data_IF_019914923441
#
_entry.id   IF_019914923441
#
_cell.length_a   1.000
_cell.length_b   1.000
_cell.length_c   1.000
_cell.angle_alpha   90.00
_cell.angle_beta   90.00
_cell.angle_gamma   90.00
#
_symmetry.space_group_name_H-M   'P 1'
#
loop_
_entity.id
_entity.type
_entity.pdbx_description
1 polymer ?
#
# COMPACT_ATOMS: atom_id res chain seq x y z
N UNK A 1 24.56 -21.63 -47.28
CA UNK A 1 25.40 -20.25 -46.80
C UNK A 1 24.29 -19.21 -46.71
N UNK A 2 23.68 -18.63 -48.18
CA UNK A 2 22.76 -17.55 -47.99
C UNK A 2 21.48 -17.57 -47.03
N UNK A 3 21.10 -18.78 -47.42
CA UNK A 3 20.20 -19.24 -46.20
C UNK A 3 20.24 -19.11 -44.78
N UNK A 4 21.36 -19.60 -44.08
CA UNK A 4 22.07 -19.05 -42.56
C UNK A 4 22.39 -17.79 -42.53
N UNK A 5 22.72 -16.71 -43.74
CA UNK A 5 22.82 -15.42 -43.40
C UNK A 5 21.53 -14.75 -43.27
N UNK A 6 20.38 -15.05 -44.17
CA UNK A 6 18.40 -14.52 -44.10
C UNK A 6 18.32 -15.06 -42.55
N UNK A 7 18.18 -16.57 -42.10
CA UNK A 7 17.60 -15.99 -40.70
C UNK A 7 18.41 -15.98 -39.63
N UNK A 8 20.25 -15.49 -39.78
CA UNK A 8 20.24 -14.33 -38.59
C UNK A 8 19.90 -13.18 -38.51
N UNK A 9 19.53 -13.14 -40.04
CA UNK A 9 18.83 -11.18 -40.04
C UNK A 9 17.90 -11.22 -39.71
N UNK A 10 17.13 -12.31 -39.83
CA UNK A 10 15.57 -12.42 -38.75
C UNK A 10 15.66 -12.28 -37.45
N UNK A 11 16.58 -12.93 -36.97
CA UNK A 11 16.33 -12.44 -35.30
C UNK A 11 17.02 -11.55 -34.58
N UNK A 12 17.99 -11.12 -35.47
CA UNK A 12 18.52 -9.94 -35.30
C UNK A 12 17.19 -8.62 -35.55
N UNK A 13 16.30 -8.39 -35.87
CA UNK A 13 15.30 -7.81 -36.40
C UNK A 13 14.09 -7.57 -35.41
N UNK A 14 14.18 -9.35 -34.74
CA UNK A 14 13.19 -8.99 -33.68
C UNK A 14 13.86 -9.03 -32.32
N UNK A 15 14.46 -8.89 -32.20
CA UNK A 15 15.79 -8.14 -31.14
C UNK A 15 15.43 -6.69 -30.71
N UNK A 16 15.35 -6.14 -32.24
CA UNK A 16 15.19 -5.20 -32.41
C UNK A 16 13.90 -4.23 -31.81
N UNK A 17 12.89 -4.90 -32.82
CA UNK A 17 11.43 -4.98 -32.41
C UNK A 17 11.08 -4.89 -31.26
N UNK A 18 11.49 -6.15 -29.97
CA UNK A 18 11.42 -6.28 -28.86
C UNK A 18 11.75 -5.25 -27.93
N UNK A 19 13.10 -4.90 -28.37
CA UNK A 19 13.75 -3.54 -27.41
C UNK A 19 13.01 -2.10 -27.61
N UNK A 20 12.29 -1.79 -28.86
CA UNK A 20 11.50 -0.72 -29.20
C UNK A 20 10.23 -1.01 -28.01
N UNK A 21 9.89 -2.64 -28.01
CA UNK A 21 8.58 -2.24 -27.56
C UNK A 21 8.31 -2.15 -25.86
N UNK A 22 9.67 -3.07 -25.46
CA UNK A 22 9.88 -2.84 -23.85
C UNK A 22 10.49 -1.73 -23.49
N UNK A 23 11.20 -0.24 -24.34
CA UNK A 23 11.39 1.01 -23.53
C UNK A 23 9.94 1.65 -23.69
N UNK A 24 8.86 1.36 -24.43
CA UNK A 24 7.55 1.92 -24.43
C UNK A 24 6.46 1.28 -23.16
N UNK A 25 6.99 -0.05 -22.95
CA UNK A 25 5.80 -0.62 -21.89
C UNK A 25 6.94 -0.46 -20.83
N UNK A 26 8.23 -0.66 -20.41
CA UNK A 26 8.46 -0.26 -19.18
C UNK A 26 8.17 0.90 -18.15
N UNK A 27 8.20 2.50 -18.56
CA UNK A 27 7.55 3.28 -17.63
C UNK A 27 6.22 2.90 -17.17
N UNK A 28 5.45 2.43 -18.28
CA UNK A 28 3.77 1.99 -17.51
C UNK A 28 3.83 0.86 -16.51
N UNK A 29 4.87 -0.07 -16.36
CA UNK A 29 4.84 -1.20 -15.50
C UNK A 29 5.06 -0.85 -14.29
N UNK A 30 6.80 -0.10 -14.53
CA UNK A 30 6.84 0.33 -13.53
C UNK A 30 5.59 1.11 -12.41
N UNK A 31 4.90 2.20 -13.11
CA UNK A 31 3.59 2.97 -12.84
C UNK A 31 2.35 1.82 -11.70
N UNK A 32 2.29 1.08 -12.97
CA UNK A 32 1.10 0.06 -12.38
C UNK A 32 2.03 -1.18 -10.96
N UNK A 33 3.22 -1.66 -10.84
CA UNK A 33 4.01 -1.79 -9.78
C UNK A 33 4.11 -0.92 -8.46
N UNK A 34 3.96 0.25 -8.67
CA UNK A 34 4.00 1.49 -7.66
C UNK A 34 2.62 1.25 -7.36
N UNK A 35 1.66 1.77 -7.90
CA UNK A 35 0.35 1.54 -7.64
C UNK A 35 0.05 0.13 -7.43
N UNK A 36 0.44 -0.80 -7.70
CA UNK A 36 -0.13 -2.41 -7.13
C UNK A 36 0.16 -2.27 -5.81
N UNK A 37 1.63 -2.17 -5.58
CA UNK A 37 2.30 -2.02 -3.95
C UNK A 37 1.67 -1.19 -3.13
N UNK A 38 1.09 0.03 -3.48
CA UNK A 38 0.32 1.34 -2.77
C UNK A 38 -1.39 0.33 -2.37
N UNK A 39 -1.76 -0.11 -3.62
CA UNK A 39 -2.76 -0.78 -3.07
C UNK A 39 -3.16 -2.27 -2.35
N UNK A 40 -1.56 -2.40 -1.80
CA UNK A 40 -1.22 -3.80 -1.31
C UNK A 40 -1.55 -2.47 0.28
N UNK A 41 -0.87 -2.19 0.65
CA UNK A 41 -0.69 -1.18 1.79
C UNK A 41 -1.72 -1.21 2.41
N UNK A 42 -2.84 -0.27 1.50
CA UNK A 42 -4.29 -0.15 1.45
C UNK A 42 -5.04 -0.96 2.30
N UNK A 43 -5.05 -2.10 1.41
CA UNK A 43 -5.52 -3.44 1.83
C UNK A 43 -5.19 -4.22 3.31
N UNK A 44 -3.97 -3.86 3.39
CA UNK A 44 -3.67 -4.29 4.98
C UNK A 44 -3.79 -3.26 5.84
N UNK A 45 -3.85 -1.88 5.59
CA UNK A 45 -4.55 -1.09 6.46
C UNK A 45 -5.50 -1.50 6.96
N UNK A 46 -6.74 -1.90 6.07
CA UNK A 46 -8.09 -1.91 6.29
C UNK A 46 -8.50 -3.47 6.45
N UNK A 47 -7.24 -4.21 6.62
CA UNK A 47 -7.62 -5.64 6.82
C UNK A 47 -6.73 -5.74 8.97
N UNK A 48 -6.04 -4.83 8.92
CA UNK A 48 -5.80 -4.40 10.42
C UNK A 48 -6.59 -3.61 11.23
N UNK A 49 -7.64 -2.51 10.54
CA UNK A 49 -8.75 -2.51 11.11
C UNK A 49 -9.47 -3.68 11.50
N UNK A 50 -10.07 -4.44 10.82
CA UNK A 50 -10.92 -5.27 11.24
C UNK A 50 -10.45 -6.13 12.87
N UNK A 51 -8.82 -6.08 12.49
CA UNK A 51 -8.40 -7.03 13.58
C UNK A 51 -8.34 -5.98 14.84
N UNK A 52 -7.91 -5.31 15.15
CA UNK A 52 -8.36 -3.78 16.01
C UNK A 52 -9.69 -3.78 16.58
N UNK A 53 -10.65 -3.78 15.71
CA UNK A 53 -12.11 -3.58 15.78
C UNK A 53 -12.08 -4.96 16.59
N UNK A 54 -11.45 -5.85 16.59
CA UNK A 54 -12.30 -7.28 17.37
C UNK A 54 -11.59 -7.58 18.11
N UNK A 55 -10.32 -7.12 18.43
CA UNK A 55 -9.78 -6.69 19.64
C UNK A 55 -10.14 -6.09 20.41
N UNK A 56 -10.77 -4.72 20.15
CA UNK A 56 -11.63 -3.98 21.19
C UNK A 56 -12.96 -4.17 21.48
N UNK A 57 -13.52 -5.34 20.88
CA UNK A 57 -14.79 -6.28 21.37
C UNK A 57 -14.42 -6.61 22.50
N UNK A 58 -13.25 -7.25 22.48
CA UNK A 58 -13.10 -8.25 24.00
C UNK A 58 -12.43 -7.11 25.16
N UNK A 59 -11.47 -6.20 24.26
CA UNK A 59 -10.98 -5.17 25.43
C UNK A 59 -11.49 -4.41 26.17
N UNK A 60 -12.05 -3.51 24.94
CA UNK A 60 -12.73 -2.22 25.59
C UNK A 60 -11.96 -1.21 25.55
N UNK A 61 -10.83 -1.70 25.09
CA UNK A 61 -9.78 -0.61 24.95
C UNK A 61 -8.70 -0.53 23.63
N UNK A 62 -8.66 0.13 22.62
CA UNK A 62 -7.34 0.01 21.94
C UNK A 62 -6.04 0.30 21.95
N UNK A 63 -5.86 0.73 23.30
CA UNK A 63 -4.43 0.66 23.74
C UNK A 63 -3.37 -0.37 24.34
N UNK A 64 -4.82 -1.65 23.97
CA UNK A 64 -4.30 -2.86 24.23
C UNK A 64 -4.07 -3.91 22.86
N UNK A 65 -4.51 -3.04 21.68
CA UNK A 65 -4.75 -3.33 20.63
C UNK A 65 -3.38 -2.96 19.71
N UNK A 66 -2.17 -2.86 20.25
CA UNK A 66 -1.10 -2.52 19.36
C UNK A 66 0.01 -3.36 18.81
N UNK A 67 0.16 -4.77 19.20
CA UNK A 67 1.43 -5.19 18.59
C UNK A 67 -0.05 -6.59 17.85
N UNK A 68 1.43 -7.36 17.26
CA UNK A 68 0.87 -8.53 17.16
C UNK A 68 1.04 -9.84 17.89
N UNK A 69 1.19 -9.47 19.27
CA UNK A 69 0.92 -10.57 20.57
C UNK A 69 -0.14 -10.20 20.54
N UNK A 70 -1.23 -9.26 21.06
CA UNK A 70 -2.56 -8.65 20.84
C UNK A 70 -3.57 -8.86 20.22
N UNK A 71 -3.39 -8.66 18.85
CA UNK A 71 -4.07 -8.92 17.63
C UNK A 71 -3.86 -10.58 17.01
N UNK A 72 -3.21 -11.11 17.76
CA UNK A 72 -3.12 -12.73 17.80
C UNK A 72 -3.13 -13.10 16.47
N UNK A 73 -3.13 -14.17 15.15
CA UNK A 73 -2.90 -14.50 13.89
C UNK A 73 -3.43 -13.44 13.20
N UNK A 74 -3.12 -12.53 12.41
CA UNK A 74 -3.25 -11.36 11.61
C UNK A 74 -3.14 -11.93 10.15
N UNK A 75 -1.73 -12.80 10.17
CA UNK A 75 -1.42 -12.49 8.78
C UNK A 75 -0.51 -11.47 8.32
N UNK A 76 -0.78 -10.72 8.91
CA UNK A 76 0.33 -9.12 8.52
C UNK A 76 1.53 -9.06 8.93
N UNK A 77 2.86 -8.54 8.53
CA UNK A 77 3.83 -8.37 9.32
C UNK A 77 3.25 -6.88 9.87
N UNK A 78 3.35 -7.12 11.17
CA UNK A 78 3.54 -5.96 12.30
C UNK A 78 4.76 -5.37 12.37
N UNK A 79 4.71 -3.46 11.97
CA UNK A 79 5.78 -3.18 12.35
C UNK A 79 6.23 -1.65 11.79
N UNK A 80 7.23 -0.90 11.59
CA UNK A 80 7.08 0.32 10.74
C UNK A 80 7.97 0.62 9.52
N UNK A 81 8.47 -0.94 9.00
CA UNK A 81 8.99 -0.99 7.54
C UNK A 81 8.60 -1.10 6.46
N UNK A 82 9.65 -1.06 5.29
CA UNK A 82 8.52 -1.56 3.88
C UNK A 82 7.59 -2.77 3.96
N UNK A 83 6.24 -2.48 3.61
CA UNK A 83 5.33 -3.56 3.35
C UNK A 83 4.54 -3.86 4.52
N UNK A 84 5.33 -2.97 5.82
CA UNK A 84 4.50 -3.44 7.43
C UNK A 84 3.32 -2.41 7.71
N UNK A 85 2.46 -3.17 7.93
CA UNK A 85 1.64 -2.11 8.95
C UNK A 85 1.84 -1.72 10.77
N UNK A 86 1.32 -0.77 11.02
CA UNK A 86 1.36 -0.19 12.71
C UNK A 86 0.25 0.57 12.81
N UNK A 87 -0.19 0.10 14.31
CA UNK A 87 -1.02 0.60 14.91
C UNK A 87 -0.75 1.64 16.16
N UNK A 88 -1.05 3.04 16.07
CA UNK A 88 -1.24 3.76 17.62
C UNK A 88 -2.23 4.04 18.00
N UNK A 89 -2.54 3.54 19.74
CA UNK A 89 -3.85 4.57 20.22
C UNK A 89 -3.04 5.27 21.29
N UNK A 90 -3.34 6.51 20.90
CA UNK A 90 -3.34 7.38 22.10
C UNK A 90 -4.16 7.56 23.47
N UNK A 91 -5.24 6.24 23.17
CA UNK A 91 -6.27 6.13 24.19
C UNK A 91 -7.10 5.30 24.21
N UNK A 92 -8.18 4.87 25.02
CA UNK A 92 -8.68 3.91 24.40
C UNK A 92 -9.57 3.52 23.73
N UNK A 93 -10.35 5.24 23.25
CA UNK A 93 -11.55 5.34 22.59
C UNK A 93 -10.96 5.65 20.90
N UNK A 94 -9.48 5.43 20.26
CA UNK A 94 -9.13 6.04 19.11
C UNK A 94 -7.98 5.38 18.56
N UNK A 95 -7.22 5.49 17.19
CA UNK A 95 -6.39 4.58 17.08
C UNK A 95 -5.81 5.53 15.42
N UNK A 96 -4.66 5.43 15.36
CA UNK A 96 -4.44 5.61 14.10
C UNK A 96 -3.16 4.69 13.63
N UNK A 97 -3.86 3.88 12.38
CA UNK A 97 -3.10 2.63 11.58
C UNK A 97 -2.06 3.10 10.50
N UNK A 98 -1.21 3.12 10.62
CA UNK A 98 -0.27 3.44 9.56
C UNK A 98 0.36 1.87 8.44
N UNK A 99 -0.05 2.07 7.61
CA UNK A 99 0.36 0.92 6.62
C UNK A 99 1.70 1.59 5.48
N UNK A 100 3.19 1.05 5.75
CA UNK A 100 4.00 1.60 4.74
C UNK A 100 3.74 0.67 3.36
N UNK A 101 4.03 1.16 2.22
CA UNK A 101 4.24 0.74 0.70
C UNK A 101 5.09 -0.18 0.58
N UNK A 102 5.56 -1.12 -0.13
CA UNK A 102 6.92 -1.97 -0.21
C UNK A 102 7.84 -1.07 -0.67
N UNK A 103 7.52 -0.44 -1.66
CA UNK A 103 8.60 1.02 -2.31
C UNK A 103 8.67 1.58 -1.44
N UNK A 104 8.63 2.11 -0.45
CA UNK A 104 8.43 2.60 0.87
C UNK A 104 8.05 4.76 0.27
N UNK A 105 7.41 4.62 -0.86
CA UNK A 105 7.22 5.72 -1.79
C UNK A 105 5.99 6.87 -0.98
N UNK A 106 5.02 5.72 -0.67
CA UNK A 106 3.98 6.03 0.52
C UNK A 106 3.50 5.80 1.63
N UNK A 107 2.91 6.42 2.27
CA UNK A 107 2.34 5.84 3.84
C UNK A 107 0.86 5.74 3.48
N UNK A 108 -0.07 5.02 4.00
CA UNK A 108 -1.29 4.81 4.23
C UNK A 108 -1.97 4.83 5.61
N UNK A 109 -2.51 5.63 6.00
CA UNK A 109 -2.81 5.78 7.16
C UNK A 109 -4.42 5.90 7.56
N UNK A 110 -5.10 5.29 8.56
CA UNK A 110 -6.33 5.52 8.74
C UNK A 110 -6.32 5.78 10.48
N UNK A 111 -6.99 7.09 10.56
CA UNK A 111 -7.19 7.78 12.20
C UNK A 111 -9.06 7.42 12.54
N UNK A 112 -8.73 6.47 13.40
CA UNK A 112 -10.59 7.05 13.75
C UNK A 112 -9.98 8.11 15.27
N UNK A 113 -11.15 9.40 15.01
CA UNK A 113 -10.85 10.16 16.24
C UNK A 113 -12.68 10.58 16.08
N UNK A 114 -13.04 10.09 17.65
CA UNK A 114 -14.01 10.55 17.58
C UNK A 114 -14.74 11.70 18.35
N UNK A 115 -13.73 12.64 18.08
CA UNK A 115 -13.85 14.19 18.11
C UNK A 115 -13.82 14.97 17.28
N UNK A 116 -13.05 14.08 15.90
CA UNK A 116 -13.69 15.17 14.33
C UNK A 116 -14.83 13.88 13.79
N UNK A 117 -15.70 15.14 12.69
CA UNK A 117 -16.14 14.66 11.68
C UNK A 117 -15.68 15.05 10.67
N UNK A 118 -15.56 13.92 9.72
CA UNK A 118 -15.74 12.55 9.95
C UNK A 118 -15.55 12.06 11.17
N UNK A 119 -15.46 11.16 12.04
CA UNK A 119 -14.36 10.35 13.35
C UNK A 119 -13.52 9.34 12.59
N UNK A 120 -13.72 9.32 11.01
CA UNK A 120 -12.47 8.19 10.31
C UNK A 120 -11.84 8.96 9.41
N UNK A 121 -10.67 9.34 9.54
CA UNK A 121 -9.81 9.58 8.47
C UNK A 121 -8.55 9.26 7.30
N UNK A 122 -8.67 9.15 5.98
CA UNK A 122 -7.69 8.48 5.03
C UNK A 122 -7.06 9.35 4.48
N UNK A 123 -5.66 9.35 5.27
CA UNK A 123 -4.01 10.01 4.46
C UNK A 123 -3.80 9.27 4.42
N UNK A 124 -2.67 9.92 3.06
CA UNK A 124 -1.59 9.09 2.77
C UNK A 124 -0.44 10.35 2.60
N UNK A 125 0.89 10.28 2.58
CA UNK A 125 1.63 10.90 2.84
C UNK A 125 2.47 11.67 1.81
N UNK A 126 1.88 11.27 0.19
CA UNK A 126 2.09 12.16 -0.86
C UNK A 126 1.03 12.23 -1.58
N UNK A 127 0.36 13.38 -1.26
CA UNK A 127 -1.07 13.82 -2.34
C UNK A 127 -0.36 14.11 -4.00
N UNK A 128 -1.24 13.12 -4.69
CA UNK A 128 -1.38 12.95 -6.12
C UNK A 128 -0.01 12.06 -6.67
N UNK A 129 0.42 11.41 -6.06
CA UNK A 129 1.80 10.22 -6.27
C UNK A 129 0.76 8.94 -6.55
N UNK A 130 1.04 8.21 -7.24
CA UNK A 130 0.81 6.69 -6.92
C UNK A 130 -0.77 6.28 -6.46
N UNK A 131 -0.91 5.93 -5.40
CA UNK A 131 -1.93 5.15 -4.99
C UNK A 131 -2.58 6.33 -4.12
N UNK A 132 -2.00 7.44 -3.72
CA UNK A 132 -2.83 8.62 -3.18
C UNK A 132 -3.13 10.01 -3.92
N UNK A 133 -4.19 10.09 -3.49
CA UNK A 133 -5.49 10.97 -4.58
C UNK A 133 -5.02 12.65 -4.39
N UNK A 134 -5.26 13.45 -4.01
CA UNK A 134 -5.65 14.70 -3.60
C UNK A 134 -6.62 14.65 -2.32
N UNK A 135 -6.58 15.61 -1.43
CA UNK A 135 -7.99 15.24 -0.63
C UNK A 135 -8.95 15.94 -1.49
N UNK A 136 -9.97 14.66 -0.73
CA UNK A 136 -11.75 15.16 -0.65
C UNK A 136 -12.09 17.06 0.08
N UNK A 137 -13.39 16.79 0.22
CA UNK A 137 -13.73 18.16 0.47
C UNK A 137 -13.64 17.32 2.53
N UNK A 138 -13.54 16.28 2.68
CA UNK A 138 -13.32 15.81 4.02
C UNK A 138 -11.87 15.04 4.81
N UNK A 139 -11.09 15.54 3.79
CA UNK A 139 -9.56 15.15 3.97
C UNK A 139 -9.19 14.27 3.72
N UNK A 140 -9.93 12.99 3.10
CA UNK A 140 -9.85 11.92 2.73
C UNK A 140 -8.92 12.09 1.38
N UNK A 141 -7.62 10.96 1.04
CA UNK A 141 -6.41 10.78 0.53
C UNK A 141 -6.87 9.76 -0.64
N UNK A 142 -7.62 8.72 0.29
CA UNK A 142 -7.41 7.59 -0.70
C UNK A 142 -9.04 6.33 -0.06
#
# INVERSE_FOLDING_TARGET
MLSTLRSRASREVVILIVGILAAIALPTFLGQQKKGQDASAKSDARNLVSHIESCFADTQDYTLCQTAAQLGTTGLDIGTGKGQVSVTAPGANGYTIVAVSKNNSNTFSITRNNTKTPPIQRTCSKAGDGGCKTADAQGNMW
#
